data_IF_106359231601
#
_entry.id   IF_106359231601
#
_cell.length_a   1.000
_cell.length_b   1.000
_cell.length_c   1.000
_cell.angle_alpha   90.00
_cell.angle_beta   90.00
_cell.angle_gamma   90.00
#
_symmetry.space_group_name_H-M   'P 1'
#
loop_
_entity.id
_entity.type
_entity.pdbx_description
1 polymer ?
#
# COMPACT_ATOMS: atom_id res chain seq x y z
N UNK A 1 -4.79 -8.71 -9.04
CA UNK A 1 -5.29 -10.25 -8.74
C UNK A 1 -5.47 -10.20 -8.10
N UNK A 2 -4.37 -9.94 -6.22
CA UNK A 2 -5.13 -9.57 -4.73
C UNK A 2 -6.09 -9.42 -4.47
N UNK A 3 -7.07 -8.38 -5.10
CA UNK A 3 -8.41 -8.00 -4.77
C UNK A 3 -9.26 -8.67 -5.62
N UNK A 4 -9.42 -9.98 -6.19
CA UNK A 4 -10.40 -10.52 -6.94
C UNK A 4 -11.45 -10.76 -5.85
N UNK A 5 -10.84 -11.80 -5.30
CA UNK A 5 -11.96 -11.93 -4.15
C UNK A 5 -12.93 -11.62 -3.34
N UNK A 6 -12.10 -10.27 -2.92
CA UNK A 6 -12.61 -8.79 -1.96
C UNK A 6 -13.88 -8.29 -3.31
N UNK A 7 -13.14 -8.04 -4.30
CA UNK A 7 -14.16 -6.83 -5.32
C UNK A 7 -15.41 -8.64 -5.72
N UNK A 8 -15.44 -9.18 -5.81
CA UNK A 8 -16.59 -10.71 -5.73
C UNK A 8 -17.25 -10.71 -4.93
N UNK A 9 -17.13 -10.53 -3.69
CA UNK A 9 -18.29 -10.26 -2.74
C UNK A 9 -18.69 -8.91 -2.51
N UNK A 10 -18.26 -7.94 -3.35
CA UNK A 10 -19.03 -6.76 -3.39
C UNK A 10 -19.76 -6.37 -4.32
N UNK A 11 -21.06 -6.18 -3.57
CA UNK A 11 -22.59 -5.82 -4.73
C UNK A 11 -22.68 -5.12 -5.44
N UNK A 12 -21.94 -3.95 -5.69
CA UNK A 12 -21.66 -2.64 -6.30
C UNK A 12 -20.27 -2.46 -6.86
N UNK A 13 -19.49 -3.13 -7.52
CA UNK A 13 -18.64 -3.25 -8.07
C UNK A 13 -18.38 -1.94 -9.13
N UNK A 14 -19.49 -1.65 -9.65
CA UNK A 14 -19.12 -0.48 -11.34
C UNK A 14 -18.35 0.70 -10.91
N UNK A 15 -18.21 0.68 -9.94
CA UNK A 15 -17.35 2.12 -9.46
C UNK A 15 -15.85 1.91 -8.39
N UNK A 16 -15.63 0.78 -8.66
CA UNK A 16 -14.04 0.39 -7.96
C UNK A 16 -13.24 0.08 -9.43
N UNK A 17 -12.47 0.94 -9.07
CA UNK A 17 -11.04 0.97 -9.96
C UNK A 17 -9.75 0.37 -9.29
N UNK A 18 -9.66 -0.69 -9.92
CA UNK A 18 -7.98 -1.45 -9.27
C UNK A 18 -7.29 -1.79 -10.07
N UNK A 19 -6.10 -0.28 -10.09
CA UNK A 19 -5.06 -0.48 -11.38
C UNK A 19 -4.46 -1.30 -10.75
N UNK A 20 -3.33 -2.09 -12.27
CA UNK A 20 -2.28 -2.63 -11.73
C UNK A 20 -1.00 -2.71 -11.56
N UNK A 21 -0.41 -2.43 -10.74
CA UNK A 21 0.51 -1.15 -10.50
C UNK A 21 1.66 -1.10 -11.19
N UNK A 22 2.20 -2.58 -11.72
CA UNK A 22 3.39 -2.51 -13.11
C UNK A 22 2.83 -2.20 -14.42
N UNK A 23 1.50 -2.24 -14.73
CA UNK A 23 0.82 -1.74 -15.95
C UNK A 23 0.66 0.11 -16.02
N UNK A 24 0.68 0.38 -14.98
CA UNK A 24 0.17 1.92 -14.77
C UNK A 24 1.95 2.64 -14.87
N UNK A 25 2.91 1.65 -14.87
CA UNK A 25 4.64 2.09 -14.43
C UNK A 25 4.81 3.00 -16.33
N UNK A 26 3.83 2.03 -17.36
CA UNK A 26 3.81 2.15 -18.76
C UNK A 26 5.34 1.94 -19.47
N UNK A 27 6.21 0.87 -18.69
CA UNK A 27 7.60 0.55 -19.38
C UNK A 27 8.84 1.63 -18.35
N UNK A 28 8.38 2.51 -17.50
CA UNK A 28 9.24 3.60 -16.77
C UNK A 28 10.07 2.18 -16.02
N UNK A 29 11.31 2.83 -15.24
CA UNK A 29 11.77 2.19 -14.16
C UNK A 29 10.88 1.92 -13.33
N UNK A 30 11.15 0.43 -12.44
CA UNK A 30 10.76 0.12 -11.17
C UNK A 30 10.90 1.09 -10.18
N UNK A 31 11.10 2.15 -9.91
CA UNK A 31 11.71 2.91 -8.72
C UNK A 31 9.99 3.60 -8.28
N UNK A 32 10.10 4.20 -6.59
CA UNK A 32 9.19 4.30 -6.11
C UNK A 32 8.42 6.07 -6.37
N UNK A 33 9.70 7.06 -6.66
CA UNK A 33 9.37 8.01 -7.75
C UNK A 33 8.66 7.63 -8.93
N UNK A 34 9.41 7.07 -9.77
CA UNK A 34 7.94 7.26 -11.06
C UNK A 34 6.90 6.20 -11.21
N UNK A 35 6.32 5.14 -9.94
CA UNK A 35 5.60 4.50 -9.68
C UNK A 35 4.13 5.46 -8.62
N UNK A 36 4.90 6.29 -7.65
CA UNK A 36 4.23 7.29 -7.37
C UNK A 36 3.34 8.89 -8.67
N UNK A 37 4.34 8.74 -9.28
CA UNK A 37 3.85 9.69 -10.25
C UNK A 37 2.99 9.23 -11.29
N UNK A 38 3.11 7.88 -11.99
CA UNK A 38 2.31 7.38 -12.42
C UNK A 38 0.84 6.97 -12.00
N UNK A 39 0.56 6.91 -9.99
CA UNK A 39 -0.39 7.29 -9.78
C UNK A 39 -0.71 8.11 -9.06
N UNK A 40 -0.20 9.20 -9.00
CA UNK A 40 -0.93 10.93 -9.07
C UNK A 40 -1.66 10.86 -10.46
N UNK A 41 -0.78 10.31 -11.83
CA UNK A 41 -1.44 10.83 -13.03
C UNK A 41 -2.96 9.88 -12.90
N UNK A 42 -2.58 8.43 -12.96
CA UNK A 42 -4.01 7.62 -12.93
C UNK A 42 -4.77 8.16 -11.94
N UNK A 43 -4.93 8.95 -10.81
CA UNK A 43 -5.60 9.25 -9.65
C UNK A 43 -6.43 10.74 -10.15
N UNK A 44 -5.62 11.32 -10.72
CA UNK A 44 -5.73 12.75 -11.56
C UNK A 44 -6.75 12.49 -12.46
N UNK A 45 -7.18 11.54 -13.33
CA UNK A 45 -8.24 11.58 -13.67
C UNK A 45 -9.89 11.09 -13.86
N UNK A 46 -9.99 10.58 -12.51
CA UNK A 46 -11.03 10.72 -11.80
C UNK A 46 -11.73 11.66 -11.22
N UNK A 47 -12.65 12.33 -11.91
CA UNK A 47 -13.40 13.21 -11.10
C UNK A 47 -13.71 13.16 -9.84
N UNK A 48 -13.98 14.31 -9.33
CA UNK A 48 -14.63 14.51 -7.82
C UNK A 48 -13.34 13.87 -6.45
N UNK A 49 -14.00 13.57 -5.50
CA UNK A 49 -13.00 12.98 -4.46
C UNK A 49 -13.01 11.55 -4.78
N UNK A 50 -12.52 10.76 -4.03
CA UNK A 50 -11.97 8.99 -4.05
C UNK A 50 -11.90 8.54 -3.21
N UNK A 51 -12.42 7.25 -2.75
CA UNK A 51 -12.25 7.08 -1.42
C UNK A 51 -10.74 6.15 -2.09
N UNK A 52 -9.49 5.81 -1.21
CA UNK A 52 -8.47 5.35 -1.28
C UNK A 52 -8.56 3.42 -0.45
N UNK A 53 -8.21 2.60 -1.30
CA UNK A 53 -8.00 1.32 -0.39
C UNK A 53 -6.93 1.23 -0.96
N UNK A 54 -5.65 0.78 0.00
CA UNK A 54 -4.15 0.07 -0.41
C UNK A 54 -4.22 -1.11 0.62
N UNK A 55 -3.43 -2.27 0.00
CA UNK A 55 -2.42 -3.04 1.12
C UNK A 55 -1.04 -2.75 0.61
N UNK A 56 -0.78 -2.64 1.68
CA UNK A 56 1.25 -2.92 1.64
C UNK A 56 1.81 -1.88 0.99
N UNK A 57 2.19 -2.09 -0.53
CA UNK A 57 3.10 -1.30 -1.59
C UNK A 57 1.45 0.01 -1.91
N UNK A 58 0.48 -0.43 -2.32
CA UNK A 58 -0.70 0.00 -2.46
C UNK A 58 -1.52 1.15 -1.16
N UNK A 59 -0.57 0.40 -0.36
CA UNK A 59 -1.16 1.20 1.24
C UNK A 59 -0.41 2.75 1.38
N UNK A 60 1.12 2.41 0.68
CA UNK A 60 1.58 3.25 1.15
C UNK A 60 1.62 4.78 -0.02
N UNK A 61 1.41 3.92 -1.60
CA UNK A 61 1.12 5.05 -2.38
C UNK A 61 -0.46 5.60 -2.03
N UNK A 62 -1.26 4.91 -0.91
CA UNK A 62 -2.50 5.76 -1.08
C UNK A 62 -2.64 6.72 -0.02
N UNK A 63 -1.45 6.40 0.82
CA UNK A 63 -1.04 7.46 2.34
C UNK A 63 -0.17 8.04 1.74
N UNK A 64 1.13 8.09 0.97
CA UNK A 64 1.49 9.10 0.45
C UNK A 64 0.22 10.53 -0.61
N UNK A 65 -0.15 9.96 -0.82
CA UNK A 65 -1.39 10.84 -1.93
C UNK A 65 -2.29 11.32 -1.21
N UNK A 66 -2.70 10.39 -0.29
CA UNK A 66 -3.61 11.19 0.57
C UNK A 66 -2.76 12.49 1.33
N UNK A 67 -1.60 12.60 1.84
CA UNK A 67 -0.94 13.55 2.07
C UNK A 67 -0.41 14.86 1.21
N UNK A 68 -0.63 14.60 -0.40
CA UNK A 68 0.12 15.27 -1.08
C UNK A 68 -1.27 16.29 -1.65
N UNK A 69 -2.80 15.44 -1.70
CA UNK A 69 -3.75 16.11 -2.32
C UNK A 69 -4.84 15.57 -1.16
N UNK A 70 -5.18 16.03 -0.12
CA UNK A 70 -5.74 15.61 0.92
C UNK A 70 -7.81 15.91 0.54
N UNK A 71 -7.54 17.28 -0.20
CA UNK A 71 -8.70 17.68 -0.76
C UNK A 71 -9.30 16.77 -2.29
N UNK A 72 -8.27 15.96 -2.72
CA UNK A 72 -9.17 14.82 -3.44
C UNK A 72 -9.46 13.62 -2.54
N UNK A 73 -9.27 13.54 -1.62
CA UNK A 73 -9.40 11.82 -0.93
C UNK A 73 -10.11 11.88 0.17
N UNK A 74 -11.97 11.25 -0.25
CA UNK A 74 -12.41 11.23 0.76
C UNK A 74 -12.48 10.50 2.29
N UNK A 75 -11.78 9.07 1.78
CA UNK A 75 -11.60 8.38 2.79
C UNK A 75 -10.60 7.02 2.71
N UNK A 76 -9.77 7.10 3.54
CA UNK A 76 -8.23 6.24 3.49
C UNK A 76 -8.81 4.56 3.95
N UNK A 77 -8.58 3.47 3.36
CA UNK A 77 -8.36 1.95 3.92
C UNK A 77 -6.53 1.67 3.87
N UNK A 78 -6.27 1.33 5.39
CA UNK A 78 -4.72 1.29 5.07
C UNK A 78 -4.67 0.15 5.35
N UNK A 79 -4.33 -1.13 4.65
CA UNK A 79 -4.29 -2.63 4.77
C UNK A 79 -2.38 -3.21 5.01
N UNK A 80 -1.89 -3.64 6.50
CA UNK A 80 -0.64 -3.68 6.52
C UNK A 80 0.47 -3.18 6.15
N UNK A 81 0.07 -1.42 6.04
CA UNK A 81 0.96 -0.49 5.54
C UNK A 81 1.69 0.25 6.53
N UNK A 82 3.15 0.17 6.36
CA UNK A 82 4.32 0.93 6.74
C UNK A 82 3.44 2.36 6.96
N UNK A 83 4.41 3.12 8.10
CA UNK A 83 4.26 4.35 8.14
C UNK A 83 5.93 4.64 7.71
N UNK A 84 6.69 3.53 8.31
CA UNK A 84 8.34 4.20 7.47
C UNK A 84 8.36 3.12 7.36
N UNK A 85 9.49 2.73 6.37
CA UNK A 85 10.11 1.58 5.65
C UNK A 85 11.42 1.60 6.64
N UNK A 86 11.74 0.55 7.15
CA UNK A 86 12.46 0.42 8.20
C UNK A 86 13.68 -0.08 7.55
N UNK A 87 14.96 0.50 7.20
CA UNK A 87 16.24 0.14 6.45
C UNK A 87 16.23 -1.52 6.25
N UNK A 88 16.47 -1.48 7.57
CA UNK A 88 17.09 -2.99 8.13
C UNK A 88 16.22 -4.07 7.47
N UNK A 89 14.65 -3.35 7.63
CA UNK A 89 13.67 -5.27 6.70
C UNK A 89 14.08 -5.05 5.73
N UNK A 90 14.49 -3.77 4.81
CA UNK A 90 15.07 -4.38 3.29
C UNK A 90 16.05 -4.84 3.24
N UNK A 91 17.32 -4.92 3.80
CA UNK A 91 18.12 -5.65 3.72
C UNK A 91 17.69 -6.99 4.12
N UNK A 92 17.34 -7.22 4.95
CA UNK A 92 16.80 -8.81 5.18
C UNK A 92 16.28 -9.47 4.48
N UNK A 93 15.17 -8.37 3.53
CA UNK A 93 14.23 -8.89 2.36
C UNK A 93 15.20 -8.98 1.45
N UNK A 94 15.99 -8.33 0.68
CA UNK A 94 16.87 -7.80 -0.15
C UNK A 94 17.23 -9.44 -0.31
N UNK A 95 18.43 -9.43 0.93
CA UNK A 95 19.20 -10.77 1.11
C UNK A 95 18.18 -12.21 0.83
N UNK A 96 17.30 -12.17 1.35
CA UNK A 96 16.25 -13.67 0.86
C UNK A 96 15.97 -13.66 -0.14
N UNK A 97 15.52 -12.44 -0.88
CA UNK A 97 14.85 -12.27 -2.53
C UNK A 97 15.64 -12.67 -3.13
N UNK A 98 17.29 -12.73 -2.98
CA UNK A 98 18.34 -12.61 -4.11
C UNK A 98 18.43 -14.18 -3.90
N UNK A 99 18.05 -15.22 -3.32
CA UNK A 99 18.09 -16.67 -3.16
C UNK A 99 16.88 -17.39 -3.03
N UNK A 100 15.55 -16.43 -3.47
CA UNK A 100 14.40 -16.51 -4.30
C UNK A 100 14.85 -17.04 -5.89
N UNK A 101 14.12 -17.82 -6.12
CA UNK A 101 14.09 -18.70 -7.56
C UNK A 101 13.06 -17.05 -8.29
N UNK A 102 13.19 -17.57 -9.58
CA UNK A 102 12.40 -16.42 -10.42
C UNK A 102 11.13 -17.02 -10.69
N UNK A 103 10.77 -17.81 -10.07
CA UNK A 103 9.24 -18.71 -10.18
C UNK A 103 8.56 -18.28 -8.71
N UNK A 104 9.25 -17.55 -8.18
CA UNK A 104 8.33 -17.28 -7.15
C UNK A 104 7.60 -15.37 -7.37
N UNK A 105 8.31 -15.27 -8.10
CA UNK A 105 7.84 -13.38 -8.52
C UNK A 105 7.08 -13.69 -10.10
N UNK A 106 6.75 -14.81 -10.64
CA UNK A 106 6.19 -14.81 -12.11
C UNK A 106 4.68 -14.67 -11.40
N UNK A 107 3.76 -14.93 -10.30
CA UNK A 107 2.67 -14.52 -9.70
C UNK A 107 2.40 -13.16 -9.15
N UNK A 108 3.79 -12.16 -9.59
CA UNK A 108 4.09 -11.12 -8.30
C UNK A 108 3.51 -9.87 -9.41
N UNK A 109 3.21 -8.60 -8.77
CA UNK A 109 3.24 -7.74 -9.90
C UNK A 109 4.00 -7.02 -10.77
N UNK A 110 5.42 -7.60 -9.78
CA UNK A 110 6.86 -6.91 -10.33
C UNK A 110 7.65 -8.09 -10.46
N UNK A 111 8.33 -8.46 -11.25
CA UNK A 111 9.65 -9.29 -11.31
C UNK A 111 10.48 -9.29 -10.28
N UNK A 112 11.21 -10.30 -10.51
CA UNK A 112 12.54 -9.82 -9.39
C UNK A 112 13.31 -8.75 -9.19
N UNK A 113 13.79 -8.49 -10.46
CA UNK A 113 14.94 -7.36 -11.02
C UNK A 113 13.42 -5.91 -10.45
N UNK A 114 12.82 -5.92 -10.83
CA UNK A 114 11.98 -4.23 -10.45
C UNK A 114 11.56 -4.63 -8.80
N UNK A 115 10.85 -5.69 -8.20
CA UNK A 115 10.92 -5.42 -6.87
C UNK A 115 12.04 -5.26 -6.22
N UNK A 116 12.97 -5.49 -6.48
CA UNK A 116 14.20 -5.07 -6.31
C UNK A 116 14.83 -3.71 -5.94
N UNK A 117 14.20 -2.73 -7.37
CA UNK A 117 14.67 -1.85 -7.56
C UNK A 117 13.77 -0.49 -6.65
N UNK A 118 12.45 -1.03 -7.01
CA UNK A 118 11.59 -0.73 -6.36
C UNK A 118 11.33 -0.48 -4.52
N UNK A 119 12.01 -1.83 -4.12
CA UNK A 119 12.26 -1.90 -2.76
C UNK A 119 13.45 -1.03 -2.13
N UNK A 120 14.62 -0.76 -2.93
CA UNK A 120 15.49 0.03 -2.67
C UNK A 120 15.42 1.69 -2.31
N UNK A 121 14.69 1.82 -3.74
CA UNK A 121 13.93 3.16 -3.74
C UNK A 121 13.39 3.69 -2.18
N UNK A 122 12.58 2.77 -2.04
CA UNK A 122 11.41 2.90 -0.43
C UNK A 122 12.75 3.37 0.54
N UNK A 123 13.84 2.86 0.49
CA UNK A 123 14.55 2.94 1.88
C UNK A 123 14.19 4.05 2.69
N UNK A 124 14.16 5.19 2.13
CA UNK A 124 14.39 6.84 2.89
C UNK A 124 12.39 6.71 3.38
N UNK A 125 11.73 5.96 2.83
CA UNK A 125 10.10 6.71 3.01
C UNK A 125 9.38 6.73 3.93
N UNK A 126 9.62 7.79 4.90
CA UNK A 126 8.92 8.08 6.51
C UNK A 126 7.70 9.16 6.38
N UNK A 127 7.01 8.96 7.19
CA UNK A 127 5.55 9.58 7.16
C UNK A 127 5.17 10.13 8.31
N UNK A 128 6.41 9.87 9.22
CA UNK A 128 6.14 9.91 10.81
C UNK A 128 5.49 11.16 10.98
N UNK A 129 6.02 12.46 10.50
CA UNK A 129 5.83 13.60 10.76
C UNK A 129 4.53 14.12 10.34
N UNK A 130 4.00 13.49 9.48
CA UNK A 130 3.37 14.15 8.45
C UNK A 130 1.55 13.65 8.18
N UNK A 131 1.65 12.20 8.77
CA UNK A 131 0.37 11.47 9.32
C UNK A 131 -0.57 11.84 10.22
N UNK A 132 -0.29 13.09 10.86
CA UNK A 132 -0.82 14.12 11.70
C UNK A 132 -1.98 15.31 10.96
N UNK A 133 -1.56 15.45 9.66
CA UNK A 133 -2.01 16.22 8.78
C UNK A 133 -3.30 15.53 7.99
N UNK A 134 -3.24 14.34 8.20
CA UNK A 134 -4.39 13.40 7.60
C UNK A 134 -5.65 13.88 8.29
N UNK A 135 -6.63 14.66 7.55
CA UNK A 135 -8.23 14.98 8.07
C UNK A 135 -9.16 14.40 8.01
N UNK A 136 -9.42 13.53 6.18
CA UNK A 136 -10.45 12.88 5.88
C UNK A 136 -10.46 11.04 7.55
N UNK A 137 -11.40 10.87 6.98
CA UNK A 137 -11.79 9.36 7.88
C UNK A 137 -11.26 8.23 7.79
N UNK A 138 -9.85 7.55 8.23
CA UNK A 138 -9.08 6.78 7.66
C UNK A 138 -9.26 5.29 8.48
N UNK A 139 -9.65 4.03 7.87
CA UNK A 139 -9.46 2.67 8.34
C UNK A 139 -8.14 2.14 8.45
N UNK A 140 -8.08 1.91 9.93
CA UNK A 140 -6.24 0.58 9.67
C UNK A 140 -7.06 -0.38 9.67
N UNK A 141 -6.44 -1.30 8.99
CA UNK A 141 -6.34 -3.19 9.29
C UNK A 141 -4.88 -3.25 9.27
N UNK A 142 -4.96 -4.18 10.33
CA UNK A 142 -3.62 -5.44 10.36
C UNK A 142 -3.95 -6.70 10.53
N UNK A 143 -3.26 -7.82 10.04
CA UNK A 143 -3.96 -9.53 10.77
C UNK A 143 -2.87 -9.10 12.13
N UNK A 144 -3.31 -9.87 12.60
CA UNK A 144 -2.70 -10.27 14.48
C UNK A 144 -1.22 -10.57 13.93
N UNK A 145 -1.07 -11.58 13.22
CA UNK A 145 0.19 -12.56 12.73
C UNK A 145 0.93 -11.57 12.24
N UNK A 146 0.50 -10.51 11.48
CA UNK A 146 1.83 -9.17 11.02
C UNK A 146 2.71 -8.32 11.61
N UNK A 147 3.54 -9.19 12.28
CA UNK A 147 4.54 -8.08 13.53
C UNK A 147 5.00 -7.64 12.76
N UNK A 148 5.74 -7.51 11.46
CA UNK A 148 6.23 -6.52 10.77
C UNK A 148 5.27 -4.67 11.15
N UNK A 149 4.11 -5.27 10.42
CA UNK A 149 3.43 -4.08 10.43
C UNK A 149 2.85 -3.36 10.99
N UNK A 150 2.54 -4.37 12.61
CA UNK A 150 1.71 -3.50 13.33
C UNK A 150 1.89 -2.89 14.55
N UNK A 151 3.43 -2.25 14.63
CA UNK A 151 3.55 -1.25 15.32
C UNK A 151 3.43 -0.03 14.40
N UNK A 152 3.55 0.06 13.10
CA UNK A 152 3.00 0.95 11.90
C UNK A 152 1.21 1.08 12.37
N UNK A 153 0.73 0.01 12.77
CA UNK A 153 -0.80 0.22 11.90
C UNK A 153 -1.18 0.86 13.40
N UNK A 154 -0.28 0.39 14.41
CA UNK A 154 -0.35 1.46 16.18
C UNK A 154 -0.61 2.68 16.09
N UNK A 155 1.02 3.14 15.11
CA UNK A 155 1.83 4.22 15.09
C UNK A 155 0.76 4.97 14.41
N UNK A 156 0.10 4.72 13.11
CA UNK A 156 -1.30 5.52 12.24
C UNK A 156 -2.10 5.84 13.10
N UNK A 157 -2.81 4.68 13.97
CA UNK A 157 -4.06 4.92 14.66
C UNK A 157 -4.25 6.03 15.56
N UNK A 158 -3.08 5.99 16.01
CA UNK A 158 -2.32 7.10 17.43
C UNK A 158 -2.26 8.96 16.58
N UNK A 159 -1.56 8.85 16.08
CA UNK A 159 -0.85 9.88 15.62
C UNK A 159 -1.93 10.90 14.18
N UNK A 160 -3.37 9.77 13.47
CA UNK A 160 -4.11 10.32 12.70
C UNK A 160 -5.53 10.82 13.18
N UNK A 161 -5.92 11.78 13.04
CA UNK A 161 -6.82 12.28 13.69
C UNK A 161 -8.77 11.53 13.82
N UNK A 162 -8.70 11.00 12.38
CA UNK A 162 -9.97 10.38 12.45
C UNK A 162 -9.82 9.03 11.79
N UNK A 163 -8.67 8.17 12.44
CA UNK A 163 -8.86 6.92 12.62
C UNK A 163 -9.03 5.70 13.12
N UNK A 164 -9.88 4.73 12.78
CA UNK A 164 -10.11 3.49 13.66
C UNK A 164 -8.75 2.65 12.81
N UNK A 165 -8.56 1.57 13.98
CA UNK A 165 -7.62 0.51 13.87
C UNK A 165 -8.56 -0.75 13.98
N UNK A 166 -8.68 -2.04 13.21
CA UNK A 166 -9.02 -3.45 13.09
C UNK A 166 -7.96 -4.11 12.91
N UNK A 167 -8.01 -4.63 14.25
CA UNK A 167 -6.99 -6.43 14.12
C UNK A 167 -7.86 -7.49 13.51
N UNK A 168 -7.20 -8.39 12.72
CA UNK A 168 -8.10 -9.44 12.16
C UNK A 168 -7.03 -10.37 12.70
N UNK A 169 -8.10 -11.08 13.29
CA UNK A 169 -7.43 -12.54 13.99
C UNK A 169 -6.92 -13.54 13.16
N UNK A 170 -6.07 -14.33 13.67
CA UNK A 170 -5.83 -15.42 12.61
C UNK A 170 -5.15 -15.18 11.02
N UNK A 171 -4.89 -13.65 10.70
CA UNK A 171 -4.24 -13.35 9.49
C UNK A 171 -2.92 -12.63 9.57
N UNK A 172 -2.37 -13.33 8.96
CA UNK A 172 -0.84 -12.24 8.53
C UNK A 172 -1.06 -11.21 7.35
N UNK A 173 -0.25 -11.05 6.90
CA UNK A 173 -0.02 -9.59 5.80
C UNK A 173 -1.37 -9.59 5.00
N UNK A 174 -1.84 -10.63 3.82
CA UNK A 174 -2.24 -10.54 3.07
C UNK A 174 -3.77 -11.07 3.55
N UNK A 175 -4.10 -9.54 4.00
CA UNK A 175 -5.78 -9.81 5.18
C UNK A 175 -6.81 -10.24 4.26
N UNK A 176 -6.75 -9.54 3.04
CA UNK A 176 -7.77 -9.60 1.55
C UNK A 176 -7.56 -10.85 0.87
N UNK A 177 -6.94 -11.83 1.20
CA UNK A 177 -6.73 -13.30 0.59
C UNK A 177 -7.21 -14.28 1.49
N UNK A 178 -6.85 -13.95 3.41
CA UNK A 178 -6.43 -14.93 4.47
C UNK A 178 -7.91 -14.72 4.96
N UNK A 179 -8.93 -13.48 4.59
CA UNK A 179 -9.75 -14.28 5.65
C UNK A 179 -11.10 -13.24 4.77
#
# INVERSE_FOLDING_TARGET
ESWKATLSCMKNSGDILCPDLASILKGKEAVYENLYAAFIEYCGRIDGRIHLCGLSLGGILALNYTLDFPEKVKTLVLIGTPHKVPKIMFRIQNMIFRFLPESVFQNMAFNKRDTFLLGNSMKNLDFSDRVKDITCPALIICGKKDRANMKSARYLRQNMKNAKLKIIQNTGHVVNEEN
#
